data_IF_125242082641
#
_entry.id   IF_125242082641
#
_cell.length_a   1.000
_cell.length_b   1.000
_cell.length_c   1.000
_cell.angle_alpha   90.00
_cell.angle_beta   90.00
_cell.angle_gamma   90.00
#
_symmetry.space_group_name_H-M   'P 1'
#
loop_
_entity.id
_entity.type
_entity.pdbx_description
1 polymer ?
#
# COMPACT_ATOMS: atom_id res chain seq x y z
N UNK A 1 44.34 -1.81 -2.84
CA UNK A 1 43.83 -1.14 -1.35
C UNK A 1 42.29 -1.66 -1.78
N UNK A 2 41.68 -2.51 -1.00
CA UNK A 2 40.43 -2.44 -1.60
C UNK A 2 39.19 -1.61 -0.65
N UNK A 3 38.27 -1.24 -1.47
CA UNK A 3 37.53 -0.25 -1.44
C UNK A 3 36.15 -0.41 -0.36
N UNK A 4 36.51 -0.84 1.18
CA UNK A 4 35.73 -1.12 1.91
C UNK A 4 34.21 -0.11 1.90
N UNK A 5 34.48 1.15 1.73
CA UNK A 5 33.22 1.55 1.00
C UNK A 5 32.30 1.78 0.23
N UNK A 6 33.06 1.29 -0.48
CA UNK A 6 31.62 0.97 -1.47
C UNK A 6 31.43 -0.59 -1.20
N UNK A 7 32.16 -1.17 -0.80
CA UNK A 7 31.73 -2.84 -0.23
C UNK A 7 30.46 -2.29 0.57
N UNK A 8 30.86 -1.72 1.83
CA UNK A 8 29.96 -1.90 2.82
C UNK A 8 28.91 -1.18 2.21
N UNK A 9 28.51 0.06 1.63
CA UNK A 9 27.54 0.97 1.18
C UNK A 9 26.96 -0.12 0.22
N UNK A 10 27.28 -0.60 -1.18
CA UNK A 10 26.65 -2.37 -1.80
C UNK A 10 25.44 -2.58 -0.90
N UNK A 11 26.22 -2.86 0.27
CA UNK A 11 26.10 -4.51 1.38
C UNK A 11 24.63 -3.80 2.33
N UNK A 12 25.32 -2.74 2.64
CA UNK A 12 23.86 -1.62 3.56
C UNK A 12 23.31 -1.07 2.39
N UNK A 13 22.95 -0.75 2.05
CA UNK A 13 22.09 -0.74 1.02
C UNK A 13 21.05 -1.77 0.88
N UNK A 14 21.95 -3.05 0.29
CA UNK A 14 20.73 -4.44 0.49
C UNK A 14 20.39 -4.66 1.79
N UNK A 15 21.38 -4.43 3.06
CA UNK A 15 20.57 -4.88 3.80
C UNK A 15 19.74 -4.13 5.01
N UNK A 16 19.49 -2.91 4.16
CA UNK A 16 18.35 -2.05 4.64
C UNK A 16 17.39 -2.27 3.59
N UNK A 17 17.02 -2.44 2.35
CA UNK A 17 16.21 -3.21 1.50
C UNK A 17 15.08 -4.40 1.75
N UNK A 18 16.32 -5.33 2.51
CA UNK A 18 15.63 -6.53 3.21
C UNK A 18 15.06 -5.95 4.54
N UNK A 19 15.39 -5.13 5.49
CA UNK A 19 15.09 -5.03 6.50
C UNK A 19 13.64 -4.34 6.40
N UNK A 20 13.75 -3.17 5.36
CA UNK A 20 12.22 -2.31 4.89
C UNK A 20 11.46 -3.93 4.84
N UNK A 21 11.70 -4.68 3.55
CA UNK A 21 10.79 -5.75 3.31
C UNK A 21 10.14 -6.71 4.74
N UNK A 22 11.12 -7.36 5.51
CA UNK A 22 10.74 -7.93 6.17
C UNK A 22 10.14 -7.18 7.33
N UNK A 23 10.31 -5.58 7.94
CA UNK A 23 9.06 -4.83 8.52
C UNK A 23 8.06 -4.05 7.40
N UNK A 24 7.81 -5.35 6.32
CA UNK A 24 6.62 -4.44 5.55
C UNK A 24 5.32 -5.39 6.25
N UNK A 25 4.19 -4.38 7.11
CA UNK A 25 2.85 -5.00 7.42
C UNK A 25 2.48 -5.96 6.76
N UNK A 26 2.36 -5.48 5.35
CA UNK A 26 1.53 -6.25 4.07
C UNK A 26 2.28 -7.76 4.25
N UNK A 27 3.18 -8.03 4.52
CA UNK A 27 3.88 -9.20 4.60
C UNK A 27 3.49 -9.99 5.99
N UNK A 28 3.62 -9.44 7.00
CA UNK A 28 3.25 -9.96 7.92
C UNK A 28 1.46 -10.06 8.32
N UNK A 29 0.63 -9.90 7.23
CA UNK A 29 -1.02 -10.08 6.77
C UNK A 29 -0.81 -11.51 6.42
N UNK A 30 -0.49 -12.41 6.69
CA UNK A 30 -1.05 -13.74 5.99
C UNK A 30 -2.45 -13.87 6.07
N UNK A 31 -3.21 -13.50 4.63
CA UNK A 31 -5.02 -13.25 4.17
C UNK A 31 -5.39 -11.62 4.14
N UNK A 32 -4.92 -10.85 4.35
CA UNK A 32 -5.23 -9.65 4.54
C UNK A 32 -5.72 -9.44 2.79
N UNK A 33 -6.49 -10.03 1.89
CA UNK A 33 -6.63 -9.77 1.14
C UNK A 33 -6.78 -8.40 0.56
N UNK A 34 -5.87 -7.66 -0.24
CA UNK A 34 -5.94 -6.17 -0.41
C UNK A 34 -7.09 -5.45 -0.28
N UNK A 35 -7.26 -5.11 0.82
CA UNK A 35 -8.87 -3.80 0.46
C UNK A 35 -9.06 -3.27 -0.17
N UNK A 36 -9.60 -3.30 -1.61
CA UNK A 36 -9.23 -2.24 -2.45
C UNK A 36 -9.23 -1.14 -1.61
N UNK A 37 -8.16 0.03 -1.97
CA UNK A 37 -8.76 1.47 -0.97
C UNK A 37 -9.70 1.82 -1.24
N UNK A 38 -11.11 1.72 -0.66
CA UNK A 38 -12.16 2.22 -1.30
C UNK A 38 -12.09 3.57 -1.65
N UNK A 39 -11.89 3.87 -2.46
CA UNK A 39 -11.81 5.80 -2.99
C UNK A 39 -12.84 5.80 -2.93
N UNK A 40 -13.36 6.62 -1.19
CA UNK A 40 -14.31 6.98 -0.62
C UNK A 40 -14.95 8.63 -1.35
N UNK A 41 -15.71 8.46 -2.46
CA UNK A 41 -15.69 9.63 -3.23
C UNK A 41 -17.21 9.02 -3.14
N UNK A 42 -18.05 9.16 -2.54
CA UNK A 42 -19.30 9.87 -2.40
C UNK A 42 -20.81 9.42 -3.09
N UNK A 43 -21.47 8.31 -2.82
CA UNK A 43 -22.54 7.75 -2.84
C UNK A 43 -23.56 8.54 -1.66
N UNK A 44 -24.65 9.29 -2.10
CA UNK A 44 -25.95 9.16 -2.35
C UNK A 44 -26.33 9.30 -3.58
N UNK A 45 -26.64 8.33 -5.16
CA UNK A 45 -28.07 8.11 -4.85
C UNK A 45 -29.37 9.17 -4.29
N UNK A 46 -29.28 10.16 -5.34
CA UNK A 46 -30.75 10.87 -5.17
C UNK A 46 -31.47 9.80 -6.37
N UNK A 47 -32.29 8.94 -5.04
CA UNK A 47 -33.44 8.77 -5.51
C UNK A 47 -34.50 9.49 -5.23
N UNK A 48 -35.45 9.80 -6.26
CA UNK A 48 -36.43 11.29 -5.77
C UNK A 48 -37.04 10.55 -7.01
N UNK A 49 -37.63 9.49 -7.63
CA UNK A 49 -38.78 9.13 -7.86
C UNK A 49 -39.80 9.43 -6.79
N UNK A 50 -41.01 10.29 -7.23
CA UNK A 50 -42.31 10.39 -6.69
C UNK A 50 -42.73 11.72 -8.23
N UNK A 51 -43.37 10.98 -9.05
CA UNK A 51 -45.32 10.97 -9.29
C UNK A 51 -45.50 12.74 -9.54
N UNK A 52 -45.91 13.44 -10.87
CA UNK A 52 -46.79 12.39 -11.52
C UNK A 52 -48.33 13.82 -10.78
N UNK A 53 -48.95 14.43 -11.71
CA UNK A 53 -49.92 15.05 -12.25
C UNK A 53 -49.94 16.00 -13.07
N UNK A 54 -50.52 16.11 -14.21
CA UNK A 54 -51.86 16.37 -14.63
C UNK A 54 -52.61 17.62 -15.37
#
# INVERSE_FOLDING_TARGET
>A
MIDYFTLALTHGLMAVALWRLLARPDLDEDGAAEKPRRRSRATPLSAGEEGGDA
#
